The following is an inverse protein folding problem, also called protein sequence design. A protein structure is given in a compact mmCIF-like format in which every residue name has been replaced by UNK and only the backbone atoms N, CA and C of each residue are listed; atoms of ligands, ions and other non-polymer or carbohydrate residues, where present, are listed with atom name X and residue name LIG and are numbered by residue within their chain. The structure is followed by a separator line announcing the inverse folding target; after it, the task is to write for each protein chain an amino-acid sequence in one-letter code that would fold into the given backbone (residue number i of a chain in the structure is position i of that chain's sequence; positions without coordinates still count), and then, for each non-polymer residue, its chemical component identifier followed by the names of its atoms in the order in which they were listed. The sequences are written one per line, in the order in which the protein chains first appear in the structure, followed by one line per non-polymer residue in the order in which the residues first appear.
data_IF_731841462064
#
_entry.id   IF_731841462064
#
_cell.length_a   1.000
_cell.length_b   1.000
_cell.length_c   1.000
_cell.angle_alpha   90.00
_cell.angle_beta   90.00
_cell.angle_gamma   90.00
#
_symmetry.space_group_name_H-M   'P 1'
#
loop_
_entity.id
_entity.type
_entity.pdbx_description
1 polymer ?
#
# COMPACT_ATOMS: atom_id res chain seq x y z
N UNK A 1 -32.19 7.96 15.68
CA UNK A 1 -31.13 7.01 14.32
C UNK A 1 -29.93 6.54 15.05
N UNK A 2 -29.72 5.21 15.01
CA UNK A 2 -28.59 5.15 15.38
C UNK A 2 -27.66 5.25 14.67
N UNK A 3 -26.72 6.33 15.24
CA UNK A 3 -25.41 7.08 14.40
C UNK A 3 -24.82 5.67 13.62
N UNK A 4 -24.51 5.86 12.11
CA UNK A 4 -23.73 4.82 11.63
C UNK A 4 -21.96 4.78 11.74
N UNK A 5 -21.68 4.00 11.99
CA UNK A 5 -20.40 3.52 12.21
C UNK A 5 -19.43 3.61 10.45
N UNK A 6 -18.76 5.31 9.97
CA UNK A 6 -17.94 5.44 9.06
C UNK A 6 -16.64 4.72 8.81
N UNK A 7 -16.08 4.09 9.46
CA UNK A 7 -15.06 4.01 9.97
C UNK A 7 -14.37 3.48 11.41
N UNK A 8 -13.46 2.22 10.94
CA UNK A 8 -13.08 1.59 12.26
C UNK A 8 -11.89 1.23 12.20
N UNK A 9 -10.65 1.38 13.41
CA UNK A 9 -9.53 1.19 13.41
C UNK A 9 -9.34 -0.06 14.17
N UNK A 10 -8.85 -1.14 14.11
CA UNK A 10 -8.41 -2.03 15.05
C UNK A 10 -6.56 -2.29 15.17
N UNK A 11 -6.62 -2.25 16.44
CA UNK A 11 -4.97 -2.86 17.03
C UNK A 11 -5.09 -4.21 17.85
N UNK A 12 -4.03 -4.46 17.77
CA UNK A 12 -3.60 -6.11 18.32
C UNK A 12 -3.30 -5.82 19.71
N UNK A 13 -3.83 -6.39 20.92
CA UNK A 13 -3.11 -5.99 22.06
C UNK A 13 -1.17 -7.09 22.09
N UNK A 14 -0.74 -6.55 23.10
CA UNK A 14 0.41 -7.06 22.70
C UNK A 14 0.93 -8.58 23.46
N UNK A 15 -0.24 -8.55 24.45
CA UNK A 15 -0.02 -9.29 25.89
C UNK A 15 -0.80 -10.46 24.68
N UNK A 16 -1.70 -10.39 23.25
CA UNK A 16 -2.06 -11.25 22.50
C UNK A 16 -3.22 -11.74 22.85
N UNK A 17 -4.07 -11.17 23.81
CA UNK A 17 -5.42 -11.12 24.30
C UNK A 17 -6.55 -10.17 23.41
N UNK A 18 -7.19 -10.59 22.37
CA UNK A 18 -7.94 -9.88 21.73
C UNK A 18 -7.58 -8.48 21.42
N UNK A 19 -8.19 -7.02 20.57
CA UNK A 19 -8.04 -6.35 20.41
C UNK A 19 -8.59 -5.07 20.75
N UNK A 20 -7.96 -4.25 20.75
CA UNK A 20 -9.04 -2.65 20.81
C UNK A 20 -9.42 -2.11 19.71
N UNK A 21 -10.91 -1.83 19.72
CA UNK A 21 -10.71 -1.06 18.45
C UNK A 21 -11.40 0.67 18.57
N UNK A 22 -11.70 0.81 17.71
CA UNK A 22 -11.47 2.63 17.23
C UNK A 22 -12.51 2.61 16.65
N UNK A 23 -14.16 3.01 16.77
CA UNK A 23 -15.03 3.24 15.54
C UNK A 23 -14.72 4.72 15.66
N UNK A 24 -15.39 5.46 14.28
CA UNK A 24 -15.79 6.88 14.45
C UNK A 24 -17.05 6.62 13.47
N UNK A 25 -17.89 7.08 14.32
CA UNK A 25 -19.35 7.51 13.64
C UNK A 25 -19.71 8.76 12.64
N UNK A 26 -20.83 8.86 12.35
CA UNK A 26 -21.00 9.94 10.89
C UNK A 26 -20.89 11.24 11.40
N UNK A 27 -20.55 12.22 10.85
CA UNK A 27 -20.61 13.60 11.20
C UNK A 27 -22.26 14.17 11.08
N UNK A 28 -22.57 14.79 12.00
CA UNK A 28 -23.37 15.55 12.18
C UNK A 28 -23.73 16.91 12.35
N UNK A 29 -24.61 17.58 11.92
CA UNK A 29 -24.39 19.07 12.17
C UNK A 29 -25.16 19.37 13.26
N UNK A 30 -24.47 20.30 13.84
CA UNK A 30 -25.23 20.82 15.09
C UNK A 30 -26.44 22.27 14.55
N UNK A 31 -27.82 21.48 15.29
CA UNK A 31 -28.83 22.61 14.18
C UNK A 31 -28.51 24.12 15.35
N UNK A 32 -27.80 24.53 16.44
CA UNK A 32 -27.78 25.92 16.86
C UNK A 32 -26.71 26.63 16.12
N UNK A 33 -25.57 26.04 16.76
CA UNK A 33 -24.17 26.44 16.12
C UNK A 33 -23.73 26.44 14.77
N UNK A 34 -24.06 25.51 13.95
CA UNK A 34 -24.12 25.35 12.34
C UNK A 34 -22.83 24.25 11.89
N UNK A 35 -21.77 24.09 13.11
CA UNK A 35 -20.98 23.56 12.80
C UNK A 35 -20.85 21.67 12.98
N UNK A 36 -20.48 21.03 12.72
CA UNK A 36 -20.69 19.74 12.83
C UNK A 36 -19.64 18.75 14.13
N UNK A 37 -19.89 18.18 14.49
CA UNK A 37 -19.43 16.65 15.65
C UNK A 37 -19.66 15.53 15.48
N UNK A 38 -17.98 14.86 15.42
CA UNK A 38 -17.68 13.62 15.14
C UNK A 38 -17.81 12.93 16.31
N UNK A 39 -18.62 12.00 16.86
CA UNK A 39 -18.69 11.07 17.34
C UNK A 39 -17.16 9.78 17.57
N UNK A 40 -17.01 9.69 18.68
CA UNK A 40 -15.52 8.49 18.28
C UNK A 40 -15.94 7.91 19.50
N UNK A 41 -15.60 6.12 19.65
CA UNK A 41 -15.60 5.37 20.75
C UNK A 41 -14.20 3.88 20.84
N UNK A 42 -13.97 4.03 21.68
CA UNK A 42 -12.64 3.21 21.84
C UNK A 42 -13.51 1.80 23.03
N UNK A 43 -13.22 0.96 22.18
CA UNK A 43 -13.40 -0.15 23.09
C UNK A 43 -12.35 -1.64 23.54
N UNK A 44 -12.10 -2.39 24.01
CA UNK A 44 -11.52 -3.23 24.27
C UNK A 44 -10.46 -2.82 24.62
N UNK A 45 -9.97 -2.05 25.58
CA UNK A 45 -8.76 -1.65 26.51
C UNK A 45 -8.98 -2.35 27.87
N UNK A 46 -7.96 -2.74 28.61
CA UNK A 46 -8.01 -3.47 29.80
C UNK A 46 -8.39 -2.52 31.19
N UNK A 47 -8.75 -3.63 31.35
CA UNK A 47 -9.57 -2.65 32.51
C UNK A 47 -10.07 -1.14 32.77
N UNK A 48 -10.72 -0.99 31.25
CA UNK A 48 -10.71 0.60 31.07
C UNK A 48 -12.32 0.03 30.33
N UNK A 49 -13.33 0.78 30.90
CA UNK A 49 -14.88 0.77 30.15
C UNK A 49 -14.55 1.55 28.83
N UNK A 50 -15.55 0.96 27.76
CA UNK A 50 -15.40 2.02 26.38
C UNK A 50 -15.40 3.49 26.49
N UNK A 51 -14.51 4.14 25.87
CA UNK A 51 -13.93 5.29 25.78
C UNK A 51 -14.98 6.00 24.70
N UNK A 52 -15.77 7.44 25.33
CA UNK A 52 -17.23 7.30 23.95
C UNK A 52 -16.50 9.45 24.53
N UNK A 53 -16.21 9.34 23.23
CA UNK A 53 -15.71 11.14 23.12
C UNK A 53 -16.58 12.02 21.57
N UNK A 54 -16.48 12.93 21.61
CA UNK A 54 -16.77 13.81 20.32
C UNK A 54 -15.83 14.71 19.80
N UNK A 55 -15.24 14.93 19.06
CA UNK A 55 -14.90 16.28 18.50
C UNK A 55 -15.45 17.17 17.78
N UNK A 56 -15.09 18.58 17.42
CA UNK A 56 -15.90 19.13 16.85
C UNK A 56 -15.31 19.66 15.54
N UNK A 57 -15.87 20.56 14.34
CA UNK A 57 -15.46 21.30 13.41
C UNK A 57 -16.61 21.88 12.35
N UNK A 58 -15.39 22.96 11.84
CA UNK A 58 -16.67 23.75 11.14
C UNK A 58 -17.57 23.13 9.91
N UNK A 59 -16.88 21.84 9.27
CA UNK A 59 -17.49 20.76 8.60
C UNK A 59 -16.95 19.10 9.10
N UNK A 60 -18.32 18.58 8.23
CA UNK A 60 -17.61 17.09 8.78
C UNK A 60 -16.86 16.64 8.66
N UNK A 61 -15.61 17.04 7.75
CA UNK A 61 -14.12 16.65 7.32
C UNK A 61 -13.38 17.11 8.67
N UNK A 62 -13.32 18.47 8.70
CA UNK A 62 -12.93 18.75 9.79
C UNK A 62 -13.41 17.99 11.00
N UNK A 63 -14.55 18.01 11.43
CA UNK A 63 -14.79 17.26 12.34
C UNK A 63 -14.55 15.68 12.62
N UNK A 64 -14.29 15.25 11.72
CA UNK A 64 -13.78 13.48 11.64
C UNK A 64 -12.61 13.83 11.58
N UNK A 65 -11.79 14.70 10.65
CA UNK A 65 -10.21 14.81 11.44
C UNK A 65 -10.01 14.92 12.59
N UNK A 66 -10.44 16.15 13.32
CA UNK A 66 -10.16 16.62 14.87
C UNK A 66 -10.63 15.34 16.06
N UNK A 67 -11.75 14.14 15.64
CA UNK A 67 -11.95 13.17 16.24
C UNK A 67 -10.70 11.81 15.96
N UNK A 68 -10.03 11.79 14.68
CA UNK A 68 -9.18 10.73 14.55
C UNK A 68 -7.92 11.30 15.58
N UNK A 69 -7.88 12.67 15.36
CA UNK A 69 -6.97 13.05 16.63
C UNK A 69 -7.24 12.70 18.12
N UNK A 70 -8.35 13.69 18.22
CA UNK A 70 -9.04 12.76 20.08
C UNK A 70 -8.75 11.22 20.55
N UNK A 71 -9.05 10.66 19.04
CA UNK A 71 -8.74 9.09 19.43
C UNK A 71 -7.24 8.85 19.57
N UNK A 72 -6.45 9.07 19.09
CA UNK A 72 -4.71 9.62 19.12
C UNK A 72 -4.23 10.00 20.28
N UNK A 73 -5.14 10.56 20.68
CA UNK A 73 -4.48 11.30 22.43
C UNK A 73 -5.16 10.44 23.22
N UNK A 74 -6.30 9.91 23.03
CA UNK A 74 -6.95 9.29 24.01
C UNK A 74 -6.63 8.15 24.32
N UNK A 75 -6.14 7.15 23.17
CA UNK A 75 -5.32 6.07 22.84
C UNK A 75 -3.31 5.96 23.41
N UNK A 76 -3.13 7.54 23.37
CA UNK A 76 -1.61 7.34 23.67
C UNK A 76 -1.02 7.23 25.07
N UNK A 77 -1.44 7.05 25.99
CA UNK A 77 -1.26 6.19 27.60
C UNK A 77 -1.13 4.75 27.17
N UNK A 78 -1.74 4.49 26.22
CA UNK A 78 -1.93 2.88 26.29
C UNK A 78 -1.03 2.58 24.61
N UNK A 79 -0.41 3.13 24.44
CA UNK A 79 0.30 2.99 23.06
C UNK A 79 1.96 1.59 23.24
N UNK A 80 2.13 1.54 24.49
CA UNK A 80 2.84 0.51 24.46
C UNK A 80 2.50 -1.11 24.59
N UNK A 81 1.43 -1.37 24.97
CA UNK A 81 0.55 -1.96 24.93
C UNK A 81 -0.65 -2.76 23.52
N UNK A 82 -0.35 -1.58 22.84
CA UNK A 82 -1.17 -1.43 21.23
C UNK A 82 -0.12 -2.03 20.15
N UNK A 83 -0.63 -2.62 19.16
CA UNK A 83 0.21 -3.01 17.91
C UNK A 83 -0.56 -2.39 17.11
N UNK A 84 -0.37 -1.44 15.65
CA UNK A 84 -1.20 -1.38 14.78
C UNK A 84 -0.53 -1.62 13.49
N UNK A 85 -1.07 -2.93 13.03
CA UNK A 85 0.06 -3.36 11.45
C UNK A 85 1.62 -3.73 12.54
N UNK A 86 1.38 -4.61 13.51
CA UNK A 86 2.67 -4.68 14.08
C UNK A 86 3.93 -3.40 14.41
N UNK A 87 3.59 -2.30 14.74
CA UNK A 87 3.86 -1.18 14.85
C UNK A 87 3.67 -0.35 16.42
N UNK A 88 4.61 0.20 17.10
CA UNK A 88 4.22 0.47 18.17
C UNK A 88 3.20 2.40 17.71
N UNK A 89 3.30 2.81 16.46
CA UNK A 89 2.48 3.75 16.18
C UNK A 89 1.40 3.61 16.00
N UNK A 90 0.49 4.85 16.04
CA UNK A 90 -1.01 4.17 16.58
C UNK A 90 -1.55 4.54 15.13
N UNK A 91 -0.58 4.80 14.19
CA UNK A 91 -1.02 5.07 12.88
C UNK A 91 -2.06 6.43 12.50
N UNK A 92 -2.31 7.38 13.24
CA UNK A 92 -3.18 8.60 13.18
C UNK A 92 -2.14 9.87 12.84
N UNK A 93 -2.43 10.48 12.22
CA UNK A 93 -1.42 11.40 11.76
C UNK A 93 -1.06 12.22 12.75
N UNK A 94 -0.11 13.06 12.98
CA UNK A 94 -0.43 14.08 13.83
C UNK A 94 -0.87 15.43 12.85
N UNK A 95 -1.48 16.19 13.55
CA UNK A 95 -1.60 17.21 12.70
C UNK A 95 -0.54 18.57 13.03
N UNK A 96 -0.51 19.01 12.01
CA UNK A 96 0.68 19.83 12.29
C UNK A 96 -0.49 21.37 12.60
N UNK A 97 -0.43 21.88 13.77
CA UNK A 97 -0.92 23.21 14.72
C UNK A 97 -1.04 24.20 13.33
N UNK A 98 -2.12 24.61 13.02
CA UNK A 98 -2.35 25.74 12.02
C UNK A 98 -3.64 27.25 13.04
N UNK A 99 -3.81 27.89 12.30
CA UNK A 99 -4.72 29.08 12.77
C UNK A 99 -4.04 30.04 13.94
N UNK A 100 -2.45 30.30 13.71
CA UNK A 100 -2.09 30.91 14.68
C UNK A 100 -1.31 32.65 13.66
N UNK A 101 -2.11 32.44 12.68
CA UNK A 101 -2.01 33.63 11.86
C UNK A 101 -0.81 33.71 10.81
N UNK A 102 -1.30 34.42 9.54
CA UNK A 102 -0.52 33.21 7.91
C UNK A 102 0.90 33.82 8.62
N UNK A 103 1.79 34.46 8.91
CA UNK A 103 3.37 34.81 9.14
C UNK A 103 3.69 33.39 9.88
N UNK A 104 2.83 32.88 11.14
CA UNK A 104 3.33 31.83 12.08
C UNK A 104 3.27 30.49 11.07
N UNK A 105 1.55 30.60 10.69
CA UNK A 105 1.60 28.87 9.76
C UNK A 105 2.67 29.27 8.82
N UNK A 106 3.36 29.82 8.02
CA UNK A 106 4.03 29.87 6.76
C UNK A 106 5.15 29.22 7.42
N UNK A 107 5.66 30.25 8.37
CA UNK A 107 7.02 29.69 9.05
C UNK A 107 7.17 28.16 9.75
N UNK A 108 5.81 27.51 10.05
CA UNK A 108 5.55 25.91 10.20
C UNK A 108 5.58 25.07 8.84
N UNK A 109 4.94 25.72 8.05
CA UNK A 109 5.05 25.43 6.65
C UNK A 109 6.42 24.86 6.25
N UNK A 110 7.73 26.19 6.33
CA UNK A 110 9.16 26.17 5.54
C UNK A 110 9.58 25.37 6.53
N UNK A 111 9.46 25.50 7.90
CA UNK A 111 10.17 24.57 8.44
C UNK A 111 10.19 22.93 8.65
N UNK A 112 8.63 22.57 7.96
CA UNK A 112 7.88 20.95 7.90
C UNK A 112 9.31 20.68 6.12
N UNK A 113 8.47 21.93 5.30
CA UNK A 113 9.16 21.60 3.89
C UNK A 113 10.78 21.71 3.66
N UNK A 114 11.73 22.18 4.86
CA UNK A 114 13.10 22.48 5.01
C UNK A 114 13.63 20.81 5.34
N UNK A 115 12.36 20.45 6.57
CA UNK A 115 13.11 19.08 7.63
C UNK A 115 12.33 17.84 6.41
N UNK A 116 11.74 18.04 5.78
CA UNK A 116 11.08 16.60 4.66
C UNK A 116 11.98 16.79 3.52
N UNK A 117 12.83 18.15 2.99
CA UNK A 117 13.90 18.12 2.11
C UNK A 117 15.22 17.46 2.68
N UNK A 118 15.57 17.79 3.83
CA UNK A 118 16.38 16.97 4.48
C UNK A 118 16.49 15.91 4.94
N UNK A 119 15.30 15.15 5.34
CA UNK A 119 15.12 14.06 5.72
C UNK A 119 15.11 12.93 4.36
N UNK A 120 14.54 13.71 3.34
CA UNK A 120 14.25 12.95 1.66
C UNK A 120 15.14 11.67 1.77
N UNK A 121 16.42 12.03 1.99
CA UNK A 121 17.46 10.79 1.44
C UNK A 121 17.60 9.31 2.50
N UNK A 122 17.19 10.54 3.90
CA UNK A 122 17.19 9.10 4.93
C UNK A 122 15.88 8.82 4.97
N UNK A 123 14.51 9.34 4.59
CA UNK A 123 13.56 8.39 4.33
C UNK A 123 13.47 7.48 2.97
N UNK A 124 14.01 7.98 2.07
CA UNK A 124 14.10 7.33 0.60
C UNK A 124 15.04 5.89 1.44
N UNK A 125 15.71 5.90 2.28
CA UNK A 125 16.11 4.80 3.13
C UNK A 125 15.21 3.97 3.94
N UNK A 126 14.01 4.50 4.56
CA UNK A 126 13.39 4.05 5.67
C UNK A 126 12.06 3.90 5.87
N UNK A 127 11.72 4.50 4.19
CA UNK A 127 10.54 3.99 3.56
C UNK A 127 11.40 2.86 2.40
N UNK A 128 11.16 1.57 1.92
CA UNK A 128 11.80 0.94 1.11
C UNK A 128 10.79 1.27 -0.08
N UNK A 129 12.43 1.84 -0.97
CA UNK A 129 11.12 3.06 -2.24
C UNK A 129 10.95 2.07 -3.40
N UNK A 130 11.06 0.71 -3.41
CA UNK A 130 10.45 -0.43 -3.74
C UNK A 130 9.27 -0.55 -3.31
N UNK A 131 8.54 -0.38 -2.11
CA UNK A 131 7.46 -0.92 -1.52
C UNK A 131 5.93 -0.35 -2.33
N UNK A 132 6.78 0.95 -2.84
CA UNK A 132 5.87 2.67 -3.70
C UNK A 132 5.34 2.27 -4.83
N UNK A 133 6.31 1.84 -5.61
CA UNK A 133 6.27 2.05 -6.84
C UNK A 133 5.14 0.99 -7.31
N UNK A 134 4.77 1.63 -8.84
CA UNK A 134 4.09 0.57 -9.61
C UNK A 134 5.28 -0.28 -10.53
N UNK A 135 4.20 -1.97 -10.81
CA UNK A 135 4.98 -2.56 -11.28
C UNK A 135 5.74 -2.23 -12.58
N UNK A 136 5.36 -0.89 -13.11
CA UNK A 136 6.13 -0.60 -14.50
C UNK A 136 7.29 0.68 -13.99
N UNK A 137 7.10 1.27 -12.79
CA UNK A 137 7.97 2.02 -12.41
C UNK A 137 9.14 1.14 -11.61
N UNK A 138 8.65 0.05 -11.12
CA UNK A 138 10.11 -0.85 -10.65
C UNK A 138 10.79 -1.61 -12.08
N UNK A 139 9.93 -1.59 -12.69
CA UNK A 139 10.17 -2.75 -14.38
C UNK A 139 11.22 -1.76 -14.82
N UNK A 140 11.00 -0.30 -14.96
CA UNK A 140 12.15 0.68 -15.35
C UNK A 140 13.22 0.87 -14.75
N UNK A 141 12.98 0.81 -13.69
CA UNK A 141 14.29 0.63 -12.84
C UNK A 141 14.98 -0.88 -12.58
N UNK A 142 14.68 -1.67 -12.49
CA UNK A 142 15.31 -2.91 -12.75
C UNK A 142 16.09 -3.21 -14.35
N UNK A 143 15.06 -2.76 -15.01
CA UNK A 143 15.51 -2.56 -16.36
C UNK A 143 16.92 -1.90 -16.52
N UNK A 144 17.06 -0.22 -16.04
CA UNK A 144 18.21 0.62 -16.01
C UNK A 144 19.56 -0.34 -15.07
N UNK A 145 19.36 -0.85 -14.18
CA UNK A 145 20.01 -1.68 -13.15
C UNK A 145 20.96 -2.43 -13.83
N UNK A 146 19.68 -3.21 -14.72
CA UNK A 146 20.33 -4.69 -15.59
C UNK A 146 21.44 -3.76 -17.11
N UNK A 147 21.40 -2.55 -17.36
CA UNK A 147 21.75 -1.78 -18.63
C UNK A 147 23.31 -1.65 -18.11
N UNK A 148 24.30 -2.11 -17.43
CA UNK A 148 25.35 -2.24 -17.07
C UNK A 148 26.12 -3.32 -18.53
N UNK A 149 27.22 -2.79 -19.25
CA UNK A 149 27.75 -3.72 -20.33
C UNK A 149 26.91 -4.02 -21.35
N UNK A 150 27.45 -5.62 -21.61
CA UNK A 150 26.67 -6.39 -22.84
C UNK A 150 25.18 -6.48 -22.90
N UNK A 151 24.70 -6.42 -21.84
CA UNK A 151 23.49 -6.53 -21.96
C UNK A 151 22.43 -5.66 -22.95
N UNK A 152 22.76 -4.66 -22.83
CA UNK A 152 22.36 -3.36 -23.52
C UNK A 152 22.03 -3.59 -25.18
N UNK A 153 22.84 -4.67 -25.38
CA UNK A 153 22.72 -4.71 -27.39
C UNK A 153 22.06 -5.64 -27.63
N UNK A 154 21.87 -7.15 -27.01
CA UNK A 154 20.96 -8.02 -27.63
C UNK A 154 19.79 -8.79 -27.09
N UNK A 155 19.91 -8.63 -25.35
CA UNK A 155 18.85 -9.16 -23.91
C UNK A 155 17.87 -8.16 -23.88
N UNK A 156 16.87 -8.40 -23.78
CA UNK A 156 15.79 -7.52 -22.87
C UNK A 156 14.36 -7.74 -22.70
N UNK A 157 13.82 -6.89 -21.88
CA UNK A 157 12.03 -6.57 -21.77
C UNK A 157 11.30 -6.62 -23.10
N UNK A 158 10.56 -7.92 -23.13
CA UNK A 158 9.30 -7.90 -24.65
C UNK A 158 8.44 -7.82 -23.84
N UNK A 159 7.51 -6.84 -24.26
CA UNK A 159 6.08 -6.63 -24.26
C UNK A 159 5.33 -6.57 -25.54
N UNK A 160 4.29 -7.91 -25.94
CA UNK A 160 3.63 -7.92 -27.13
C UNK A 160 2.33 -8.45 -26.88
N UNK A 161 2.06 -8.33 -27.66
CA UNK A 161 0.35 -8.37 -28.05
C UNK A 161 0.11 -10.06 -28.42
N UNK A 162 -0.71 -10.81 -28.06
CA UNK A 162 -0.63 -12.42 -28.41
C UNK A 162 -2.07 -12.40 -29.18
N UNK A 163 -2.04 -13.36 -30.34
CA UNK A 163 -2.84 -13.56 -31.70
C UNK A 163 -4.08 -14.05 -31.06
N UNK A 164 -4.27 -14.86 -29.76
CA UNK A 164 -5.06 -14.86 -28.87
C UNK A 164 -5.08 -14.12 -27.59
N UNK A 165 -6.21 -12.94 -28.39
CA UNK A 165 -6.24 -11.63 -27.30
C UNK A 165 -5.89 -12.07 -25.82
N UNK A 166 -4.76 -11.16 -25.76
CA UNK A 166 -4.15 -11.00 -24.33
C UNK A 166 -2.18 -10.46 -24.51
N UNK A 167 -1.97 -10.52 -23.68
CA UNK A 167 -0.35 -9.88 -23.89
C UNK A 167 0.74 -11.03 -23.52
N UNK A 168 2.02 -11.14 -23.47
CA UNK A 168 2.94 -12.11 -23.29
C UNK A 168 3.88 -10.73 -22.75
N UNK A 169 4.57 -10.83 -21.66
CA UNK A 169 5.83 -10.51 -21.49
C UNK A 169 7.12 -11.57 -21.36
N UNK A 170 8.12 -11.76 -21.78
CA UNK A 170 9.55 -12.32 -22.22
C UNK A 170 10.71 -11.35 -21.04
N UNK A 171 11.06 -11.67 -20.34
CA UNK A 171 12.72 -10.92 -19.83
C UNK A 171 13.36 -11.89 -19.33
N UNK A 172 14.74 -11.23 -20.65
CA UNK A 172 16.04 -12.43 -20.40
C UNK A 172 16.46 -11.91 -18.93
N UNK A 173 16.66 -13.59 -18.46
CA UNK A 173 17.84 -13.19 -17.34
C UNK A 173 19.29 -13.42 -17.44
N UNK A 174 19.53 -14.08 -18.69
CA UNK A 174 21.32 -13.84 -18.55
C UNK A 174 21.81 -12.83 -18.64
N UNK A 175 23.03 -12.94 -17.99
CA UNK A 175 23.93 -11.62 -17.95
C UNK A 175 23.07 -10.79 -17.24
N UNK A 176 22.38 -11.04 -15.98
CA UNK A 176 21.76 -10.32 -14.93
C UNK A 176 21.77 -10.95 -13.75
N UNK A 177 21.70 -9.97 -12.75
CA UNK A 177 21.53 -10.20 -11.54
C UNK A 177 20.75 -12.12 -10.86
N UNK A 178 19.82 -11.86 -11.83
CA UNK A 178 18.78 -13.15 -11.90
C UNK A 178 19.17 -14.39 -12.35
N UNK A 179 20.51 -14.64 -13.09
CA UNK A 179 21.16 -15.54 -14.14
C UNK A 179 20.87 -16.97 -13.27
N UNK A 180 21.46 -16.92 -12.15
CA UNK A 180 21.55 -17.95 -10.70
C UNK A 180 20.02 -18.49 -10.63
N UNK A 181 19.09 -18.23 -10.77
CA UNK A 181 17.55 -18.40 -10.58
C UNK A 181 16.73 -18.93 -12.55
N UNK A 182 17.54 -19.40 -13.48
CA UNK A 182 17.26 -19.44 -14.78
C UNK A 182 16.47 -21.15 -14.52
N UNK A 183 16.65 -21.68 -13.41
CA UNK A 183 16.14 -23.24 -13.91
C UNK A 183 14.15 -23.39 -14.42
N UNK A 184 14.35 -23.74 -14.78
CA UNK A 184 12.76 -24.39 -15.79
C UNK A 184 11.76 -25.01 -14.43
N UNK A 185 10.72 -23.61 -14.41
CA UNK A 185 10.19 -23.63 -13.36
C UNK A 185 8.73 -23.18 -13.63
N UNK A 186 7.57 -23.49 -13.35
CA UNK A 186 6.29 -22.91 -13.22
C UNK A 186 6.27 -21.99 -11.98
N UNK A 187 6.26 -20.63 -12.29
CA UNK A 187 6.05 -19.41 -10.90
C UNK A 187 4.57 -19.21 -10.56
N UNK A 188 3.59 -18.94 -11.15
CA UNK A 188 2.43 -18.65 -11.16
C UNK A 188 1.50 -19.55 -12.40
N UNK A 189 0.39 -19.99 -11.83
CA UNK A 189 -0.93 -20.06 -13.08
C UNK A 189 -2.27 -19.70 -11.78
N UNK A 190 -3.17 -19.04 -12.73
CA UNK A 190 -4.49 -18.80 -12.43
C UNK A 190 -5.31 -19.80 -13.06
N UNK A 191 -5.29 -19.73 -14.19
CA UNK A 191 -6.31 -20.78 -14.89
C UNK A 191 -5.55 -21.67 -16.33
N UNK A 192 -5.88 -22.78 -16.61
CA UNK A 192 -5.75 -23.18 -17.75
C UNK A 192 -5.36 -22.39 -19.11
N UNK A 193 -4.31 -21.87 -19.69
CA UNK A 193 -3.70 -21.31 -20.67
C UNK A 193 -4.76 -21.96 -22.16
N UNK A 194 -4.63 -21.14 -22.85
CA UNK A 194 -4.95 -21.84 -24.63
C UNK A 194 -3.76 -22.40 -25.27
N UNK A 195 -4.16 -24.01 -25.38
CA UNK A 195 -3.68 -25.28 -25.70
C UNK A 195 -4.37 -26.33 -26.65
N UNK A 196 -3.60 -26.91 -27.60
CA UNK A 196 -4.33 -27.69 -28.29
C UNK A 196 -5.11 -28.75 -28.07
N UNK A 197 -5.50 -28.76 -26.40
CA UNK A 197 -6.10 -30.11 -25.71
C UNK A 197 -7.55 -29.05 -25.27
N UNK A 198 -7.28 -27.87 -25.10
CA UNK A 198 -8.58 -27.10 -24.69
C UNK A 198 -8.67 -26.08 -25.82
N UNK A 199 -8.63 -26.43 -27.30
CA UNK A 199 -9.56 -25.91 -28.79
C UNK A 199 -8.68 -24.40 -28.60
N UNK A 200 -7.81 -24.41 -28.10
CA UNK A 200 -7.09 -23.00 -28.16
C UNK A 200 -7.97 -21.96 -27.35
N UNK A 201 -8.33 -22.02 -26.21
CA UNK A 201 -9.30 -21.41 -25.31
C UNK A 201 -8.82 -21.27 -24.07
N UNK A 202 -8.21 -19.97 -23.60
CA UNK A 202 -7.61 -20.27 -21.96
C UNK A 202 -9.25 -19.86 -21.39
N UNK A 203 -9.07 -20.07 -19.81
CA UNK A 203 -10.22 -20.02 -19.02
C UNK A 203 -10.16 -18.22 -18.91
N UNK A 204 -11.18 -17.92 -18.45
CA UNK A 204 -11.63 -16.77 -18.16
C UNK A 204 -10.87 -16.63 -17.09
N UNK A 205 -9.72 -15.23 -17.03
CA UNK A 205 -9.34 -14.78 -16.18
C UNK A 205 -7.67 -15.89 -15.92
N UNK A 206 -7.51 -16.15 -17.51
CA UNK A 206 -6.00 -17.17 -17.50
C UNK A 206 -4.56 -15.76 -17.52
N UNK A 207 -3.99 -16.95 -16.82
CA UNK A 207 -1.91 -16.07 -16.42
C UNK A 207 -1.44 -17.40 -16.09
N UNK A 208 -0.42 -17.46 -16.80
CA UNK A 208 0.94 -18.34 -16.44
C UNK A 208 2.06 -17.94 -16.79
N UNK A 209 2.88 -17.81 -15.68
CA UNK A 209 4.14 -17.72 -15.45
C UNK A 209 4.97 -18.44 -15.19
N UNK A 210 6.09 -18.20 -16.02
CA UNK A 210 6.98 -19.67 -15.88
C UNK A 210 8.66 -19.25 -16.54
N UNK A 211 9.57 -19.93 -15.36
CA UNK A 211 10.91 -19.41 -16.39
C UNK A 211 11.01 -20.74 -16.97
N UNK A 212 11.61 -20.33 -18.56
CA UNK A 212 11.58 -21.41 -19.34
C UNK A 212 13.40 -21.17 -20.29
N UNK A 213 13.84 -21.73 -20.94
CA UNK A 213 15.45 -21.11 -21.78
C UNK A 213 15.79 -19.93 -21.04
N UNK A 214 15.98 -19.58 -19.99
CA UNK A 214 17.11 -18.94 -19.47
C UNK A 214 16.00 -16.96 -19.16
N UNK A 215 14.55 -17.41 -19.69
CA UNK A 215 13.72 -16.01 -19.53
C UNK A 215 13.06 -16.06 -18.59
N UNK A 216 12.21 -15.29 -18.05
CA UNK A 216 10.98 -15.26 -16.85
C UNK A 216 9.68 -15.01 -18.56
N UNK A 217 9.04 -16.01 -18.31
CA UNK A 217 7.76 -15.75 -19.50
C UNK A 217 6.46 -15.50 -18.84
N UNK A 218 5.78 -14.82 -19.02
CA UNK A 218 4.24 -14.93 -18.27
C UNK A 218 3.43 -14.13 -19.38
N UNK A 219 2.70 -14.93 -19.75
CA UNK A 219 1.42 -15.27 -20.65
C UNK A 219 0.26 -15.17 -19.99
N UNK A 220 -1.25 -14.16 -20.56
CA UNK A 220 -2.47 -13.87 -19.89
C UNK A 220 -3.62 -13.21 -20.96
N UNK A 221 -4.87 -13.05 -20.48
CA UNK A 221 -5.95 -12.13 -21.11
C UNK A 221 -5.68 -10.85 -21.23
N UNK A 222 -6.43 -10.44 -21.76
CA UNK A 222 -6.18 -8.89 -22.15
C UNK A 222 -6.23 -8.15 -21.30
N UNK A 223 -6.74 -8.48 -19.29
CA UNK A 223 -6.64 -7.97 -18.26
C UNK A 223 -5.52 -8.12 -17.46
N UNK A 224 -4.44 -9.01 -18.13
CA UNK A 224 -3.40 -9.51 -17.27
C UNK A 224 -2.01 -8.99 -17.32
N UNK A 225 -1.99 -8.03 -18.02
CA UNK A 225 -0.13 -6.87 -18.37
C UNK A 225 -0.14 -6.35 -17.02
N UNK A 226 -0.91 -6.12 -16.05
CA UNK A 226 -0.57 -5.50 -14.64
C UNK A 226 0.33 -6.78 -13.36
N UNK A 227 -1.26 -7.75 -13.70
CA UNK A 227 -0.60 -9.19 -12.94
C UNK A 227 0.32 -9.99 -13.44
N UNK A 228 1.10 -9.75 -14.74
CA UNK A 228 1.98 -10.68 -15.11
C UNK A 228 3.78 -9.76 -14.76
N UNK A 229 3.18 -8.36 -14.83
CA UNK A 229 4.48 -7.40 -14.16
C UNK A 229 4.23 -8.25 -12.67
N UNK A 230 3.77 -7.66 -12.33
CA UNK A 230 3.91 -8.07 -10.19
C UNK A 230 4.73 -9.11 -10.06
N UNK A 231 4.08 -10.17 -10.95
CA UNK A 231 4.39 -11.85 -10.86
C UNK A 231 5.82 -11.94 -11.23
N UNK A 232 6.53 -10.99 -11.72
CA UNK A 232 7.85 -10.75 -12.41
C UNK A 232 8.83 -10.12 -11.31
N UNK A 233 8.10 -9.04 -10.43
CA UNK A 233 8.40 -8.34 -9.67
C UNK A 233 8.62 -9.27 -8.32
N UNK A 234 7.58 -9.52 -8.17
CA UNK A 234 7.39 -10.80 -6.80
C UNK A 234 8.30 -11.48 -6.76
N UNK A 235 8.37 -12.38 -8.53
CA UNK A 235 9.45 -13.64 -8.32
C UNK A 235 10.62 -12.76 -8.48
N UNK A 236 10.86 -11.52 -8.89
CA UNK A 236 12.50 -11.43 -8.94
C UNK A 236 13.28 -10.86 -7.92
N UNK A 237 12.30 -10.56 -6.80
CA UNK A 237 12.52 -10.13 -5.02
C UNK A 237 12.73 -11.02 -4.48
N UNK A 238 12.06 -12.09 -4.58
CA UNK A 238 11.93 -13.46 -3.81
C UNK A 238 13.21 -14.08 -3.31
N UNK A 239 13.94 -14.20 -1.86
CA UNK A 239 15.06 -14.67 -1.81
C UNK A 239 15.06 -16.23 -1.87
#
# INVERSE_FOLDING_TARGET
MSQGVVARRRYDRVDGRGHVEVAFFQPEQDGETGDFRCPFEISGLEGVESIRQQAWGVDSVQALQQAMQGARVALAPHREQLRWLSDSDLGFARYVPNGFGPELDAHFERLIEQEMVRLAPAMKRQWNQEDTLSDMEWLEQWYEAQCREEWAHHQGVNIQSLDNPGWLLKVDLRGTNLEGRMADALVQRTREPPSETNGNQGGDDWMECSIKEGCFIGAGDPRKLRAILNCFRVWARAT
#
